data_IF_495509910284
#
_entry.id   IF_495509910284
#
_cell.length_a   1.000
_cell.length_b   1.000
_cell.length_c   1.000
_cell.angle_alpha   90.00
_cell.angle_beta   90.00
_cell.angle_gamma   90.00
#
_symmetry.space_group_name_H-M   'P 1'
#
loop_
_entity.id
_entity.type
_entity.pdbx_description
1 polymer ?
#
# COMPACT_ATOMS: atom_id res chain seq x y z
N UNK A 1 -23.68 -0.98 -17.97
CA UNK A 1 -23.91 -1.33 -16.96
C UNK A 1 -23.35 -1.58 -15.53
N UNK A 2 -23.71 -1.86 -15.07
CA UNK A 2 -23.66 -1.42 -13.88
C UNK A 2 -22.65 -1.37 -13.34
N UNK A 3 -22.40 -0.70 -13.10
CA UNK A 3 -21.09 -0.31 -12.45
C UNK A 3 -20.74 -1.04 -11.54
N UNK A 4 -20.46 -1.30 -11.26
CA UNK A 4 -20.05 -1.52 -10.79
C UNK A 4 -19.34 -1.07 -9.35
N UNK A 5 -20.16 -0.68 -8.65
CA UNK A 5 -20.22 -0.35 -7.89
C UNK A 5 -19.85 -1.10 -6.76
N UNK A 6 -18.15 -1.56 -6.38
CA UNK A 6 -18.21 -2.51 -5.18
C UNK A 6 -18.40 -1.92 -4.05
N UNK A 7 -19.28 -2.87 -3.71
CA UNK A 7 -19.96 -2.63 -2.46
C UNK A 7 -20.08 -4.19 -1.35
N UNK A 8 -19.89 -4.22 -0.19
CA UNK A 8 -20.35 -5.57 0.32
C UNK A 8 -20.61 -6.55 -0.10
N UNK A 9 -21.50 -6.73 -0.82
CA UNK A 9 -22.40 -7.82 -1.73
C UNK A 9 -21.95 -7.92 -2.82
N UNK A 10 -20.77 -7.36 -3.06
CA UNK A 10 -20.15 -7.78 -4.75
C UNK A 10 -18.71 -7.71 -4.56
N UNK A 11 -18.33 -7.64 -3.36
CA UNK A 11 -17.26 -7.99 -3.12
C UNK A 11 -16.45 -9.47 -3.02
N UNK A 12 -15.01 -9.56 -3.94
CA UNK A 12 -14.63 -11.09 -4.02
C UNK A 12 -13.53 -11.34 -4.26
N UNK A 13 -12.76 -11.99 -4.46
CA UNK A 13 -11.07 -12.43 -4.17
C UNK A 13 -10.31 -11.72 -4.83
N UNK A 14 -11.19 -11.10 -6.13
CA UNK A 14 -10.54 -10.45 -7.57
C UNK A 14 -10.42 -8.59 -7.20
N UNK A 15 -11.56 -8.37 -6.20
CA UNK A 15 -11.43 -6.97 -5.39
C UNK A 15 -10.37 -7.36 -4.57
N UNK A 16 -9.82 -8.70 -3.49
CA UNK A 16 -9.16 -8.34 -2.45
C UNK A 16 -7.82 -8.43 -2.77
N UNK A 17 -7.65 -9.18 -3.98
CA UNK A 17 -6.11 -9.16 -4.57
C UNK A 17 -6.09 -7.64 -5.29
N UNK A 18 -7.05 -6.80 -5.43
CA UNK A 18 -6.50 -5.77 -6.20
C UNK A 18 -6.58 -5.05 -5.03
N UNK A 19 -7.25 -4.50 -4.28
CA UNK A 19 -6.60 -3.80 -3.17
C UNK A 19 -4.93 -4.13 -2.55
N UNK A 20 -5.05 -5.31 -2.06
CA UNK A 20 -3.64 -5.82 -1.67
C UNK A 20 -2.52 -5.59 -2.53
N UNK A 21 -2.88 -5.73 -3.94
CA UNK A 21 -1.61 -5.18 -4.78
C UNK A 21 -1.04 -3.52 -4.91
N UNK A 22 -2.52 -2.51 -4.36
CA UNK A 22 -2.42 -1.36 -4.60
C UNK A 22 -1.87 -0.78 -3.06
N UNK A 23 -1.84 -1.61 -2.12
CA UNK A 23 -1.26 -1.40 -0.71
C UNK A 23 0.10 -1.83 -0.50
N UNK A 24 0.57 -3.17 -1.80
CA UNK A 24 1.92 -3.15 -1.85
C UNK A 24 2.61 -2.26 -2.49
N UNK A 25 1.99 -1.81 -3.26
CA UNK A 25 2.90 -0.87 -4.68
C UNK A 25 3.28 0.80 -4.10
N UNK A 26 1.87 0.95 -2.97
CA UNK A 26 2.28 2.58 -2.39
C UNK A 26 3.11 2.13 -1.16
N UNK A 27 3.41 1.07 -0.46
CA UNK A 27 3.93 0.82 0.44
C UNK A 27 5.81 0.70 0.31
N UNK A 28 5.52 -0.09 -1.27
CA UNK A 28 6.98 -0.29 -1.35
C UNK A 28 7.37 1.27 -1.90
N UNK A 29 6.99 1.84 -2.55
CA UNK A 29 7.18 3.29 -3.26
C UNK A 29 7.52 4.12 -2.06
N UNK A 30 7.28 4.41 -0.65
CA UNK A 30 7.59 4.59 0.59
C UNK A 30 8.77 4.03 0.99
N UNK A 31 8.77 2.87 1.36
CA UNK A 31 10.00 1.84 1.33
C UNK A 31 11.27 2.56 0.55
N UNK A 32 10.91 2.91 -0.81
CA UNK A 32 12.16 2.76 -1.42
C UNK A 32 12.50 4.05 -1.50
N UNK A 33 12.02 4.97 -1.39
CA UNK A 33 12.09 6.99 -0.87
C UNK A 33 12.48 6.94 -0.05
N UNK A 34 12.46 5.82 1.01
CA UNK A 34 12.89 6.20 2.52
C UNK A 34 14.22 5.61 2.41
N UNK A 35 14.70 4.24 1.87
CA UNK A 35 16.22 3.71 1.81
C UNK A 35 16.98 4.88 1.00
N UNK A 36 16.51 5.85 -0.37
CA UNK A 36 17.15 6.53 -1.06
C UNK A 36 17.49 7.71 -0.10
N UNK A 37 16.52 8.34 0.74
CA UNK A 37 16.61 9.17 1.70
C UNK A 37 18.05 9.02 2.73
N UNK A 38 17.90 7.68 3.36
CA UNK A 38 19.24 7.82 3.81
C UNK A 38 20.83 7.64 3.49
N UNK A 39 20.38 8.08 2.00
CA UNK A 39 21.82 8.41 1.24
C UNK A 39 21.89 9.89 1.05
N UNK A 40 21.47 10.68 2.11
CA UNK A 40 21.31 11.60 1.97
C UNK A 40 21.13 12.71 0.97
N UNK A 41 20.34 12.05 -0.30
CA UNK A 41 19.99 12.30 -1.00
C UNK A 41 18.54 13.01 -0.87
N UNK A 42 17.99 14.57 -1.69
CA UNK A 42 17.02 15.23 -0.98
C UNK A 42 15.52 14.43 -1.73
N UNK A 43 14.70 14.89 -0.48
CA UNK A 43 13.54 13.97 -0.84
C UNK A 43 12.73 13.99 -2.33
N UNK A 44 12.75 15.86 -2.16
CA UNK A 44 12.72 16.50 -3.43
C UNK A 44 12.71 15.52 -5.07
N UNK A 45 14.02 15.34 -5.01
CA UNK A 45 14.68 14.92 -5.88
C UNK A 45 14.41 13.35 -5.99
N UNK A 46 14.31 12.78 -5.26
CA UNK A 46 13.71 11.24 -5.16
C UNK A 46 12.53 11.05 -5.60
N UNK A 47 11.63 11.94 -5.39
CA UNK A 47 10.25 12.32 -5.71
C UNK A 47 10.12 12.29 -7.33
N UNK A 48 10.90 13.25 -7.81
CA UNK A 48 10.79 13.34 -8.95
C UNK A 48 10.86 12.54 -9.72
N UNK A 49 11.98 11.78 -9.62
CA UNK A 49 13.14 10.71 -10.35
C UNK A 49 12.59 9.62 -10.19
N UNK A 50 11.79 9.36 -9.24
CA UNK A 50 11.03 7.84 -9.04
C UNK A 50 10.69 7.25 -10.32
N UNK A 51 10.25 6.18 -10.07
CA UNK A 51 9.90 5.63 -11.52
C UNK A 51 8.88 4.49 -10.92
N UNK A 52 7.99 3.89 -11.21
CA UNK A 52 6.97 4.46 -12.64
C UNK A 52 6.76 6.08 -12.19
N UNK A 53 6.63 7.47 -12.90
CA UNK A 53 6.43 8.76 -12.55
C UNK A 53 5.14 8.76 -11.14
N UNK A 54 4.89 9.92 -10.24
CA UNK A 54 4.21 10.00 -9.03
C UNK A 54 3.15 10.95 -10.06
N UNK A 55 2.47 11.11 -9.78
CA UNK A 55 1.57 11.88 -10.36
C UNK A 55 1.94 13.14 -9.53
N UNK A 56 2.06 14.51 -10.15
CA UNK A 56 2.40 15.40 -9.69
C UNK A 56 1.08 15.97 -8.41
N UNK A 57 0.10 15.64 -8.47
CA UNK A 57 -0.70 15.85 -7.38
C UNK A 57 -0.64 14.71 -5.82
N UNK A 58 -0.38 13.67 -6.12
CA UNK A 58 0.18 13.42 -5.15
C UNK A 58 1.94 13.06 -4.30
N UNK A 59 2.38 13.86 -5.12
CA UNK A 59 4.03 14.11 -4.75
C UNK A 59 4.12 14.56 -2.87
N UNK A 60 2.53 15.99 -2.85
CA UNK A 60 2.81 16.34 -1.49
C UNK A 60 2.53 15.10 -0.77
N UNK A 61 1.67 14.49 -0.94
CA UNK A 61 1.11 13.42 0.21
C UNK A 61 2.37 12.16 0.32
N UNK A 62 2.60 11.65 -0.73
CA UNK A 62 3.51 10.46 -0.40
C UNK A 62 5.08 11.26 0.03
N UNK A 63 5.71 12.90 0.02
CA UNK A 63 6.19 13.40 0.86
C UNK A 63 6.29 12.84 2.57
N UNK A 64 4.42 13.49 2.47
CA UNK A 64 4.44 13.63 3.98
C UNK A 64 3.73 12.16 4.70
N UNK A 65 3.52 10.56 3.69
CA UNK A 65 3.84 9.39 3.97
C UNK A 65 5.16 9.13 4.34
N UNK A 66 6.05 9.53 3.54
CA UNK A 66 7.61 9.31 3.80
C UNK A 66 8.01 9.78 5.25
N UNK A 67 7.46 10.95 5.37
CA UNK A 67 7.58 11.05 6.81
C UNK A 67 6.73 11.21 8.05
N UNK A 68 5.99 10.38 7.97
CA UNK A 68 5.18 9.79 9.12
C UNK A 68 5.81 7.98 9.30
N UNK A 69 6.79 7.59 8.47
CA UNK A 69 7.30 6.25 8.69
C UNK A 69 8.82 6.20 8.59
N UNK A 70 9.35 5.45 9.60
CA UNK A 70 10.48 5.02 10.18
C UNK A 70 10.53 3.42 8.67
N UNK A 71 11.66 3.61 8.58
CA UNK A 71 12.10 2.63 7.59
C UNK A 71 11.90 0.95 7.80
N UNK A 72 12.06 1.10 9.33
CA UNK A 72 12.08 -0.16 9.99
C UNK A 72 10.36 -0.88 9.86
N UNK A 73 9.52 0.41 10.01
CA UNK A 73 7.99 0.15 10.13
C UNK A 73 7.36 0.18 8.33
N UNK A 74 8.34 0.88 7.45
CA UNK A 74 7.90 0.56 5.99
C UNK A 74 8.42 -1.03 5.84
N UNK A 75 9.25 -1.28 6.26
CA UNK A 75 9.67 -2.89 6.30
C UNK A 75 8.64 -3.78 6.76
N UNK A 76 8.58 -3.55 8.03
CA UNK A 76 7.31 -4.53 8.47
C UNK A 76 5.98 -4.39 7.86
N UNK A 77 5.81 -3.26 7.59
CA UNK A 77 4.25 -3.22 6.34
C UNK A 77 4.44 -3.80 5.45
N UNK A 78 5.66 -3.97 4.83
CA UNK A 78 5.08 -4.89 3.57
C UNK A 78 5.51 -6.04 3.44
N UNK A 79 6.34 -6.68 4.86
CA UNK A 79 6.16 -7.99 5.38
C UNK A 79 4.35 -8.73 5.32
N UNK A 80 3.72 -7.55 6.47
CA UNK A 80 2.51 -7.18 7.19
C UNK A 80 1.59 -7.80 5.53
N UNK A 81 1.98 -6.67 4.26
CA UNK A 81 0.92 -7.31 3.62
C UNK A 81 1.18 -8.46 2.63
N UNK A 82 2.62 -9.18 2.60
CA UNK A 82 2.46 -10.48 2.01
C UNK A 82 1.89 -11.71 2.92
N UNK A 83 1.78 -11.40 3.96
CA UNK A 83 1.08 -12.40 4.86
C UNK A 83 -0.21 -12.25 4.69
N UNK A 84 -0.64 -11.06 4.21
CA UNK A 84 -1.99 -10.98 4.33
C UNK A 84 -2.43 -11.19 2.85
N UNK A 85 -1.67 -11.51 2.01
CA UNK A 85 -1.89 -12.12 0.75
C UNK A 85 -2.06 -13.16 0.72
N UNK A 86 -1.34 -14.29 1.96
CA UNK A 86 -1.48 -15.82 1.54
C UNK A 86 -2.53 -15.58 2.59
N UNK A 87 -3.10 -15.58 3.45
CA UNK A 87 -4.11 -14.98 4.04
C UNK A 87 -5.19 -15.55 3.58
N UNK A 88 -5.34 -14.77 2.75
CA UNK A 88 -6.80 -14.41 1.48
C UNK A 88 -6.55 -15.23 0.81
N UNK A 89 -5.22 -15.70 0.06
CA UNK A 89 -5.70 -16.82 -1.07
C UNK A 89 -5.69 -18.04 -0.12
N UNK A 90 -5.24 -18.31 1.07
CA UNK A 90 -5.45 -19.78 1.77
C UNK A 90 -7.19 -19.61 2.26
N UNK A 91 -8.11 -18.70 2.62
CA UNK A 91 -8.90 -18.78 3.31
C UNK A 91 -9.67 -17.26 2.16
N UNK A 92 -10.29 -17.85 0.74
CA UNK A 92 -10.82 -16.72 0.37
C UNK A 92 -11.81 -16.07 0.44
N UNK A 93 -12.80 -17.52 1.27
CA UNK A 93 -14.45 -16.80 1.57
C UNK A 93 -14.51 -15.98 2.58
N UNK A 94 -13.66 -15.49 3.14
CA UNK A 94 -13.23 -14.78 4.47
C UNK A 94 -12.30 -13.39 4.17
N UNK A 95 -11.85 -13.24 2.51
CA UNK A 95 -11.47 -12.29 2.98
C UNK A 95 -11.87 -10.50 2.67
N UNK A 96 -13.19 -10.71 2.92
CA UNK A 96 -13.42 -9.36 3.30
C UNK A 96 -13.07 -8.94 4.36
N UNK A 97 -13.57 -10.13 5.38
CA UNK A 97 -12.83 -10.09 6.74
C UNK A 97 -11.62 -9.99 7.13
N UNK A 98 -10.84 -10.36 6.62
CA UNK A 98 -9.56 -10.40 6.65
C UNK A 98 -8.95 -8.92 6.08
N UNK A 99 -8.82 -8.69 4.93
CA UNK A 99 -9.22 -7.35 4.26
C UNK A 99 -9.60 -6.15 5.88
N UNK A 100 -10.55 -6.13 5.91
CA UNK A 100 -11.20 -5.18 6.99
C UNK A 100 -10.40 -5.15 8.14
N UNK A 101 -10.03 -6.26 8.75
CA UNK A 101 -9.39 -6.45 9.65
C UNK A 101 -8.07 -5.76 9.86
N UNK A 102 -7.36 -6.25 8.57
CA UNK A 102 -6.02 -5.47 8.49
C UNK A 102 -5.79 -4.02 8.62
N UNK A 103 -6.97 -3.71 7.87
CA UNK A 103 -7.01 -2.36 7.56
C UNK A 103 -7.01 -1.32 8.90
N UNK A 104 -8.30 -2.05 9.53
CA UNK A 104 -8.42 -1.34 11.10
C UNK A 104 -7.27 -1.39 12.07
N UNK A 105 -6.63 -2.64 12.17
CA UNK A 105 -5.53 -2.68 12.51
C UNK A 105 -4.15 -1.75 12.57
N UNK A 106 -4.50 -1.83 11.23
CA UNK A 106 -3.36 -0.79 10.70
C UNK A 106 -3.22 0.36 10.80
N UNK A 107 -4.79 0.95 10.91
CA UNK A 107 -4.85 2.73 10.45
C UNK A 107 -4.66 3.17 11.67
N UNK A 108 -5.10 1.95 13.16
CA UNK A 108 -4.86 2.67 14.61
C UNK A 108 -3.43 2.78 15.09
#
# INVERSE_FOLDING_TARGET
MKSKEINENNFNVDDSVLIIRTLLIKTKRILEIKKNQNQNINIDQIISSYKPPIFWKDKEIVKSQVSKWKLSEAENLVEKIYNLELSVKKNYQNSKYIISDFILNTAS
#
